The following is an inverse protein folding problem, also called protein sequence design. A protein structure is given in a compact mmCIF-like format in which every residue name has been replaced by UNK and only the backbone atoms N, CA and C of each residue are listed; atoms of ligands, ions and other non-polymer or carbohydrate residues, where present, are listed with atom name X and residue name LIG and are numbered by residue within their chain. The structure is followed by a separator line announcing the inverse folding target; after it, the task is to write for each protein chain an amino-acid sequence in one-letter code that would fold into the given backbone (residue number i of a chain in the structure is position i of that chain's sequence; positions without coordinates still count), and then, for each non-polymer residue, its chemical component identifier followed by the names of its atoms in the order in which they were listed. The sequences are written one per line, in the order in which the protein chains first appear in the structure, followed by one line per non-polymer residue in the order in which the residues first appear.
data_IF_691354931036
#
_entry.id   IF_691354931036
#
_cell.length_a   1.000
_cell.length_b   1.000
_cell.length_c   1.000
_cell.angle_alpha   90.00
_cell.angle_beta   90.00
_cell.angle_gamma   90.00
#
_symmetry.space_group_name_H-M   'P 1'
#
loop_
_entity.id
_entity.type
_entity.pdbx_description
1 polymer ?
#
# COMPACT_ATOMS: atom_id res chain seq x y z
N UNK A 1 -2.16 -33.28 12.10
CA UNK A 1 -2.39 -32.15 12.67
C UNK A 1 -2.31 -31.37 11.25
N UNK A 2 -2.78 -29.93 11.56
CA UNK A 2 -2.87 -29.28 9.88
C UNK A 2 -1.87 -27.87 10.69
N UNK A 3 -0.95 -27.65 9.53
CA UNK A 3 0.22 -26.17 9.95
C UNK A 3 -0.87 -25.20 10.06
N UNK A 4 -0.47 -24.29 11.34
CA UNK A 4 -1.14 -23.42 11.46
C UNK A 4 -1.15 -22.13 10.57
N UNK A 5 -2.35 -21.97 9.49
CA UNK A 5 -2.43 -20.65 9.26
C UNK A 5 -1.76 -19.58 9.77
N UNK A 6 -0.51 -19.17 9.79
CA UNK A 6 -0.59 -17.78 10.03
C UNK A 6 -1.32 -16.79 9.47
N UNK A 7 -2.37 -16.28 9.75
CA UNK A 7 -2.67 -15.35 8.89
C UNK A 7 -1.99 -14.01 9.53
N UNK A 8 -1.37 -13.73 8.13
CA UNK A 8 -0.85 -12.19 7.92
C UNK A 8 -1.53 -11.33 8.12
N UNK A 9 -1.36 -10.89 9.62
CA UNK A 9 -2.30 -9.36 9.54
C UNK A 9 -1.98 -8.64 8.35
N UNK A 10 -2.91 -7.91 8.35
CA UNK A 10 -3.35 -6.99 7.12
C UNK A 10 -2.14 -5.57 7.01
N UNK A 11 -1.50 -5.09 7.18
CA UNK A 11 -0.38 -4.39 7.21
C UNK A 11 -1.37 -2.59 7.01
N UNK A 12 -2.15 -3.03 6.04
CA UNK A 12 -3.44 -1.49 5.43
C UNK A 12 -4.25 -1.84 6.89
N UNK A 13 -4.65 -2.43 7.94
CA UNK A 13 -5.68 -2.23 8.57
C UNK A 13 -5.21 -1.33 10.04
N UNK A 14 -6.87 -0.54 10.04
CA UNK A 14 -6.32 0.94 10.92
C UNK A 14 -5.16 1.72 9.89
N UNK A 15 -4.67 1.76 9.43
CA UNK A 15 -4.06 3.18 8.37
C UNK A 15 -4.64 4.46 8.46
N UNK A 16 -3.47 5.95 8.58
CA UNK A 16 -4.46 7.10 8.46
C UNK A 16 -3.59 7.48 7.29
N UNK A 17 -4.10 7.75 6.04
CA UNK A 17 -3.50 8.55 5.14
C UNK A 17 -3.22 10.26 5.45
N UNK A 18 -1.84 10.42 5.56
CA UNK A 18 -1.30 11.72 5.32
C UNK A 18 -2.29 13.16 4.68
N UNK A 19 -2.05 14.04 4.92
CA UNK A 19 -2.88 15.07 4.11
C UNK A 19 -2.21 15.17 3.02
N UNK A 20 -1.08 15.16 2.82
CA UNK A 20 -0.21 14.81 1.17
C UNK A 20 -1.11 13.97 0.39
N UNK A 21 -1.25 12.57 1.28
CA UNK A 21 -2.20 11.46 0.12
C UNK A 21 -3.29 11.67 0.07
N UNK A 22 -4.19 12.36 0.74
CA UNK A 22 -4.88 12.41 0.95
C UNK A 22 -6.03 13.71 0.06
N UNK A 23 -4.92 14.41 -0.70
CA UNK A 23 -4.78 15.00 -1.27
C UNK A 23 -4.21 14.62 -2.92
N UNK A 24 -3.13 14.22 -2.84
CA UNK A 24 -3.00 13.04 -4.36
C UNK A 24 -4.71 12.01 -4.26
N UNK A 25 -5.10 11.54 -3.88
CA UNK A 25 -6.19 10.57 -3.76
C UNK A 25 -7.23 11.15 -4.74
N UNK A 26 -7.34 12.83 -4.49
CA UNK A 26 -8.38 13.23 -5.50
C UNK A 26 -7.85 13.90 -6.97
N UNK A 27 -6.65 13.80 -7.15
CA UNK A 27 -5.97 14.42 -8.13
C UNK A 27 -6.80 13.87 -9.48
N UNK A 28 -7.36 12.34 -9.64
CA UNK A 28 -7.77 11.64 -10.49
C UNK A 28 -7.01 11.15 -11.42
N UNK A 29 -5.45 11.26 -11.12
CA UNK A 29 -4.58 10.18 -11.48
C UNK A 29 -4.55 8.49 -11.00
N UNK A 30 -3.01 8.66 -10.79
CA UNK A 30 -2.74 6.94 -9.84
C UNK A 30 -2.69 6.94 -8.82
N UNK A 31 -2.59 8.43 -8.42
CA UNK A 31 -2.93 8.27 -6.56
C UNK A 31 -4.39 7.62 -6.31
N UNK A 32 -5.58 7.87 -7.26
CA UNK A 32 -7.08 8.08 -6.84
C UNK A 32 -7.48 6.77 -7.21
N UNK A 33 -6.86 5.56 -6.89
CA UNK A 33 -7.56 4.79 -6.64
C UNK A 33 -7.95 4.01 -5.09
N UNK A 34 -9.38 3.57 -4.87
CA UNK A 34 -10.56 2.97 -4.44
C UNK A 34 -9.38 2.78 -2.68
N UNK A 35 -10.05 3.62 -1.61
CA UNK A 35 -10.02 2.47 -0.68
C UNK A 35 -10.24 1.30 -0.22
N UNK A 36 -11.11 0.60 -0.92
CA UNK A 36 -11.09 -1.01 -1.32
C UNK A 36 -9.85 -1.85 -1.20
N UNK A 37 -9.12 -1.13 -2.19
CA UNK A 37 -8.13 -1.86 -2.42
C UNK A 37 -7.04 -2.10 -0.64
N UNK A 38 -7.24 -1.73 0.22
CA UNK A 38 -6.64 -1.60 1.45
C UNK A 38 -7.04 -2.69 2.31
N UNK A 39 -8.13 -3.74 1.55
CA UNK A 39 -8.86 -4.66 2.21
C UNK A 39 -7.83 -6.09 2.11
N UNK A 40 -7.11 -5.58 1.29
CA UNK A 40 -6.12 -6.59 0.21
C UNK A 40 -4.58 -6.52 0.60
N UNK A 41 -4.63 -5.74 1.87
CA UNK A 41 -2.94 -5.58 2.10
C UNK A 41 -2.37 -7.07 2.65
N UNK A 42 -3.17 -7.80 2.97
CA UNK A 42 -2.58 -9.11 3.33
C UNK A 42 -2.49 -10.08 2.29
N UNK A 43 -3.03 -9.48 1.57
CA UNK A 43 -2.43 -10.66 0.01
C UNK A 43 -1.05 -9.62 -0.38
N UNK A 44 -0.43 -8.38 -0.38
CA UNK A 44 0.23 -8.13 -1.35
C UNK A 44 1.65 -8.48 -0.42
N UNK A 45 2.72 -8.26 -1.38
CA UNK A 45 4.17 -8.38 -0.76
C UNK A 45 4.51 -7.33 0.19
N UNK A 46 4.94 -7.67 1.73
CA UNK A 46 5.55 -7.14 2.43
C UNK A 46 6.81 -6.80 2.88
N UNK A 47 7.78 -5.75 2.37
CA UNK A 47 8.88 -5.44 2.50
C UNK A 47 9.34 -4.20 3.52
N UNK A 48 10.45 -4.21 4.27
CA UNK A 48 11.01 -3.14 4.88
C UNK A 48 12.20 -2.23 3.62
N UNK A 49 11.87 -1.04 4.05
CA UNK A 49 12.55 -0.36 3.24
C UNK A 49 13.20 1.09 4.06
N UNK A 50 14.51 1.25 3.44
CA UNK A 50 14.97 2.79 3.98
C UNK A 50 14.91 3.74 2.88
N UNK A 51 14.43 4.90 3.93
CA UNK A 51 14.16 5.96 3.21
C UNK A 51 15.83 6.72 3.04
N UNK A 52 15.66 7.77 1.70
CA UNK A 52 17.17 8.61 2.03
C UNK A 52 17.14 9.49 3.26
N UNK A 53 16.27 9.61 4.46
CA UNK A 53 16.50 9.99 5.51
C UNK A 53 16.91 9.21 6.61
N UNK A 54 17.35 7.69 6.14
CA UNK A 54 17.68 7.14 7.00
C UNK A 54 16.51 6.11 7.86
N UNK A 55 15.34 6.55 7.41
CA UNK A 55 13.88 6.08 8.34
C UNK A 55 13.54 4.41 7.80
N UNK A 56 13.68 3.73 8.41
CA UNK A 56 13.13 2.13 8.14
C UNK A 56 11.28 2.41 7.89
N UNK A 57 10.68 2.07 7.03
CA UNK A 57 9.18 1.77 6.91
C UNK A 57 9.09 0.77 5.90
N UNK A 58 7.02 0.56 6.08
CA UNK A 58 7.00 -0.87 5.78
C UNK A 58 6.10 -0.39 4.39
N UNK A 59 6.83 -1.06 2.99
CA UNK A 59 6.45 -1.16 1.52
C UNK A 59 5.15 -2.12 1.53
N UNK A 60 3.97 -2.30 1.05
CA UNK A 60 2.77 -3.13 0.36
C UNK A 60 2.93 -3.46 -1.17
N UNK A 61 2.94 -4.29 -1.65
CA UNK A 61 2.74 -4.40 -3.30
C UNK A 61 1.74 -5.13 -3.18
N UNK A 62 0.68 -4.67 -3.67
CA UNK A 62 -0.43 -5.51 -3.81
C UNK A 62 -0.56 -5.57 -5.95
N UNK A 63 -0.46 -6.83 -6.22
CA UNK A 63 -0.70 -6.97 -7.91
C UNK A 63 -2.12 -6.67 -8.17
N UNK A 64 -2.50 -5.96 -8.76
CA UNK A 64 -4.00 -6.00 -10.15
C UNK A 64 -4.09 -5.14 -11.00
N UNK A 65 -5.47 -4.66 -11.08
CA UNK A 65 -5.46 -3.59 -12.39
C UNK A 65 -6.17 -2.62 -11.95
N UNK A 66 -5.70 -1.20 -12.66
CA UNK A 66 -6.74 -0.10 -12.37
C UNK A 66 -6.51 0.49 -13.66
N UNK A 67 -7.40 1.40 -14.11
CA UNK A 67 -8.11 2.29 -15.05
C UNK A 67 -7.59 1.32 -16.25
N UNK A 68 -7.46 0.38 -16.76
CA UNK A 68 -7.38 -1.01 -17.85
C UNK A 68 -6.04 -0.72 -18.20
N UNK A 69 -5.07 -1.04 -17.17
CA UNK A 69 -3.90 -1.40 -17.48
C UNK A 69 -3.54 -2.53 -15.95
N UNK A 70 -2.33 -3.64 -15.82
CA UNK A 70 -2.72 -4.33 -15.24
C UNK A 70 -0.67 -3.60 -14.41
N UNK A 71 -0.92 -3.70 -12.90
CA UNK A 71 0.13 -3.44 -12.41
C UNK A 71 0.37 -3.74 -10.98
N UNK A 72 0.91 -2.78 -10.02
CA UNK A 72 0.82 -2.59 -8.39
C UNK A 72 0.35 -1.75 -7.50
N UNK A 73 -0.08 -1.90 -7.11
CA UNK A 73 -0.72 -0.74 -5.82
C UNK A 73 -0.06 -0.97 -4.81
N UNK A 74 0.92 0.35 -4.63
CA UNK A 74 2.25 0.34 -3.81
C UNK A 74 1.70 1.42 -2.35
N UNK A 75 1.70 1.33 -1.41
CA UNK A 75 2.06 1.94 -0.21
C UNK A 75 3.29 2.17 0.51
N UNK A 76 3.53 3.15 1.33
CA UNK A 76 4.59 2.91 2.72
C UNK A 76 4.30 3.19 3.85
N UNK A 77 4.25 2.95 4.59
CA UNK A 77 3.52 3.00 6.01
C UNK A 77 4.76 3.33 6.66
N UNK A 78 4.61 4.58 7.57
CA UNK A 78 5.20 5.25 8.71
C UNK A 78 5.21 3.84 9.86
N UNK A 79 6.17 4.10 10.72
CA UNK A 79 6.08 3.08 12.24
C UNK A 79 4.77 3.77 12.92
N UNK A 80 4.33 5.10 12.30
CA UNK A 80 2.94 5.70 13.44
C UNK A 80 1.83 4.66 12.80
N UNK A 81 1.82 4.23 11.67
CA UNK A 81 0.20 3.90 10.36
C UNK A 81 0.05 4.39 9.78
N UNK A 82 0.99 5.74 9.83
CA UNK A 82 0.59 6.53 8.81
C UNK A 82 1.27 6.53 7.17
N UNK A 83 -0.26 6.26 6.47
CA UNK A 83 0.17 6.06 4.97
C UNK A 83 0.73 7.36 4.40
N UNK A 84 1.93 7.56 3.75
CA UNK A 84 2.75 8.60 3.35
C UNK A 84 3.33 8.43 1.66
N UNK A 85 2.86 7.46 1.50
CA UNK A 85 3.18 7.26 -0.22
C UNK A 85 2.16 6.14 -0.61
N UNK A 86 1.05 6.15 -1.57
CA UNK A 86 0.32 5.44 -2.26
C UNK A 86 -0.02 5.68 -4.13
N UNK A 87 0.52 4.59 -4.49
CA UNK A 87 0.14 4.92 -5.94
C UNK A 87 -0.11 3.65 -6.59
N UNK A 88 -0.65 3.55 -7.81
CA UNK A 88 -0.53 2.40 -8.84
C UNK A 88 0.19 2.60 -9.80
N UNK A 89 1.06 2.03 -9.67
CA UNK A 89 2.56 1.64 -10.96
C UNK A 89 1.90 0.69 -12.07
N UNK A 90 1.39 1.44 -13.31
CA UNK A 90 1.23 0.34 -14.20
C UNK A 90 2.27 -0.56 -14.59
N UNK A 91 2.38 -1.70 -14.95
CA UNK A 91 3.49 -2.17 -15.96
C UNK A 91 2.93 -1.86 -17.09
N UNK A 92 4.74 -1.58 -17.79
CA UNK A 92 4.91 -0.59 -18.98
C UNK A 92 4.48 -1.99 -20.19
#
# INVERSE_FOLDING_TARGET
MRRGEKSTKNPLENIEYTDKVKKQMKQGDFHSFPEAVDSFGADGEITKIVGGDGITRTKVEISGSYKGREGVFEYIIEANNTVNHRFFRPLQ
#
